data_IF_804535596161
#
_entry.id   IF_804535596161
#
_cell.length_a   1.000
_cell.length_b   1.000
_cell.length_c   1.000
_cell.angle_alpha   90.00
_cell.angle_beta   90.00
_cell.angle_gamma   90.00
#
_symmetry.space_group_name_H-M   'P 1'
#
loop_
_entity.id
_entity.type
_entity.pdbx_description
1 polymer ?
#
# COMPACT_ATOMS: atom_id res chain seq x y z
N UNK A 1 5.03 -5.30 -13.97
CA UNK A 1 4.40 -5.63 -15.22
C UNK A 1 3.15 -4.86 -14.95
N UNK A 2 2.48 -3.92 -13.88
CA UNK A 2 1.47 -3.42 -13.79
C UNK A 2 1.88 -1.99 -14.55
N UNK A 3 3.34 -0.83 -14.03
CA UNK A 3 4.04 0.16 -14.84
C UNK A 3 3.85 -0.05 -16.17
N UNK A 4 4.43 -1.22 -16.57
CA UNK A 4 4.33 -1.41 -18.53
C UNK A 4 3.06 -1.65 -19.15
N UNK A 5 2.17 -2.07 -18.44
CA UNK A 5 1.09 -2.29 -18.86
C UNK A 5 0.26 -1.34 -18.68
N UNK A 6 0.10 -0.60 -17.73
CA UNK A 6 -0.45 1.01 -17.33
C UNK A 6 0.25 2.27 -18.53
N UNK A 7 1.41 2.16 -18.81
CA UNK A 7 2.33 3.17 -19.92
C UNK A 7 1.91 3.05 -21.30
N UNK A 8 1.34 1.09 -21.42
CA UNK A 8 1.03 1.24 -22.78
C UNK A 8 -0.03 1.22 -23.25
N UNK A 9 -0.98 1.10 -22.18
CA UNK A 9 -2.25 2.13 -22.48
C UNK A 9 -3.22 0.14 -22.44
N UNK A 10 -2.69 -0.67 -22.40
CA UNK A 10 -3.12 -2.24 -22.92
C UNK A 10 -4.14 -2.65 -21.65
N UNK A 11 -4.98 -2.31 -22.06
CA UNK A 11 -6.61 -2.51 -21.53
C UNK A 11 -6.83 -3.62 -21.65
N UNK A 12 -6.64 -4.89 -22.69
CA UNK A 12 -7.32 -5.78 -23.33
C UNK A 12 -6.27 -7.01 -22.13
N UNK A 13 -4.81 -6.45 -21.89
CA UNK A 13 -3.95 -7.34 -21.46
C UNK A 13 -4.69 -8.21 -19.90
N UNK A 14 -5.13 -9.00 -19.92
CA UNK A 14 -5.41 -9.61 -18.41
C UNK A 14 -4.13 -10.41 -17.84
N UNK A 15 -4.09 -9.55 -16.54
CA UNK A 15 -2.81 -10.43 -15.79
C UNK A 15 -3.01 -11.47 -15.15
N UNK A 16 -2.37 -12.65 -14.73
CA UNK A 16 -2.39 -13.40 -14.07
C UNK A 16 -1.49 -13.56 -12.62
N UNK A 17 -1.94 -13.45 -11.54
CA UNK A 17 -0.85 -13.53 -10.22
C UNK A 17 -0.78 -15.05 -9.57
N UNK A 18 0.24 -15.68 -9.91
CA UNK A 18 0.57 -16.81 -9.32
C UNK A 18 1.36 -16.69 -8.29
N UNK A 19 1.39 -17.53 -7.22
CA UNK A 19 1.80 -17.42 -5.73
C UNK A 19 2.79 -17.85 -5.24
N UNK A 20 4.26 -17.63 -6.26
CA UNK A 20 5.98 -18.30 -6.11
C UNK A 20 6.22 -17.79 -5.44
N UNK A 21 6.04 -16.53 -5.13
CA UNK A 21 6.87 -15.09 -4.16
C UNK A 21 6.71 -15.28 -2.14
N UNK A 22 7.36 -15.17 -1.81
CA UNK A 22 7.58 -14.52 -0.43
C UNK A 22 6.08 -13.61 -0.13
N UNK A 23 6.18 -12.75 -1.01
CA UNK A 23 5.68 -11.44 -0.28
C UNK A 23 3.63 -11.33 -1.39
N UNK A 24 3.06 -12.46 -1.01
CA UNK A 24 1.93 -12.70 -1.78
C UNK A 24 0.73 -12.13 -1.46
N UNK A 25 0.81 -10.75 -1.00
CA UNK A 25 -0.58 -9.91 -0.14
C UNK A 25 -1.51 -9.81 -0.83
N UNK A 26 -1.28 -9.26 -3.01
CA UNK A 26 -2.96 -9.58 -3.16
C UNK A 26 -2.87 -10.64 -3.55
N UNK A 27 -2.47 -11.56 -3.10
CA UNK A 27 -3.08 -12.56 -3.52
C UNK A 27 -4.70 -13.05 -2.32
N UNK A 28 -4.33 -12.45 -1.30
CA UNK A 28 -5.31 -12.93 0.16
C UNK A 28 -6.29 -12.17 -0.63
N UNK A 29 -6.45 -10.98 -1.63
CA UNK A 29 -7.40 -10.69 -2.11
C UNK A 29 -8.26 -10.95 -2.87
N UNK A 30 -7.05 -11.89 -3.51
CA UNK A 30 -8.50 -13.03 -4.55
C UNK A 30 -8.66 -14.42 -4.40
N UNK A 31 -9.76 -14.93 -4.85
CA UNK A 31 -10.17 -16.29 -4.84
C UNK A 31 -9.20 -17.17 -4.15
N UNK A 32 -8.34 -17.39 -5.19
CA UNK A 32 -7.24 -18.23 -5.07
C UNK A 32 -6.13 -18.23 -4.29
N UNK A 33 -5.66 -19.06 -3.07
CA UNK A 33 -4.48 -18.21 -2.74
C UNK A 33 -3.58 -19.54 -2.18
N UNK A 34 -3.41 -20.73 -2.90
CA UNK A 34 -2.42 -21.41 -3.26
C UNK A 34 -2.10 -21.65 -4.70
N UNK A 35 -0.67 -22.15 -4.88
CA UNK A 35 0.19 -22.59 -6.30
C UNK A 35 -1.24 -23.61 -7.26
N UNK A 36 -1.31 -24.56 -6.45
CA UNK A 36 -1.87 -25.58 -7.02
C UNK A 36 -3.97 -25.53 -7.72
N UNK A 37 -4.07 -24.43 -6.72
CA UNK A 37 -5.69 -24.52 -6.92
C UNK A 37 -5.40 -23.41 -7.43
N UNK A 38 -4.82 -21.95 -8.07
CA UNK A 38 -4.62 -21.32 -9.14
C UNK A 38 -4.44 -21.83 -10.45
N UNK A 39 -3.38 -23.13 -10.27
CA UNK A 39 -3.33 -23.86 -11.46
C UNK A 39 -4.02 -24.68 -12.16
N UNK A 40 -5.34 -25.04 -11.12
CA UNK A 40 -6.04 -25.99 -11.20
C UNK A 40 -7.38 -25.18 -12.25
N UNK A 41 -7.36 -24.05 -11.56
CA UNK A 41 -8.30 -22.97 -11.96
C UNK A 41 -8.37 -22.22 -12.96
N UNK A 42 -7.09 -22.20 -13.28
CA UNK A 42 -6.58 -21.15 -14.62
C UNK A 42 -7.68 -21.81 -16.02
N UNK A 43 -8.03 -23.07 -16.16
CA UNK A 43 -8.83 -22.88 -18.09
C UNK A 43 -10.23 -22.66 -17.31
N UNK A 44 -10.60 -21.98 -16.05
CA UNK A 44 -12.02 -21.21 -15.68
C UNK A 44 -11.77 -20.38 -14.96
N UNK A 45 -10.35 -19.46 -15.28
CA UNK A 45 -10.49 -17.89 -14.79
C UNK A 45 -11.05 -16.89 -15.69
N UNK A 46 -12.00 -16.50 -15.04
CA UNK A 46 -12.25 -15.34 -16.27
C UNK A 46 -11.35 -13.60 -15.94
N UNK A 47 -11.37 -12.87 -17.16
CA UNK A 47 -10.58 -11.76 -16.42
C UNK A 47 -11.63 -10.79 -16.08
N UNK A 48 -11.53 -10.20 -15.06
CA UNK A 48 -12.34 -9.09 -14.21
C UNK A 48 -11.84 -7.55 -14.60
N UNK A 49 -11.97 -6.83 -14.64
CA UNK A 49 -11.11 -5.10 -14.69
C UNK A 49 -11.33 -4.97 -13.07
N UNK A 50 -10.27 -4.59 -13.32
CA UNK A 50 -10.08 -3.80 -11.26
C UNK A 50 -9.27 -2.56 -11.55
N UNK A 51 -9.18 -2.27 -10.30
CA UNK A 51 -9.00 -0.59 -10.22
C UNK A 51 -7.35 -0.69 -9.88
N UNK A 52 -6.63 0.20 -10.16
CA UNK A 52 -5.23 0.90 -9.79
C UNK A 52 -5.07 2.06 -9.53
N UNK A 53 -4.31 2.05 -8.55
CA UNK A 53 -3.82 3.78 -8.17
C UNK A 53 -2.78 4.07 -8.76
N UNK A 54 -2.87 5.31 -8.89
CA UNK A 54 -1.75 6.09 -9.81
C UNK A 54 -1.10 6.88 -8.43
N UNK A 55 -0.09 7.13 -8.25
CA UNK A 55 0.56 8.04 -7.43
C UNK A 55 1.80 8.97 -8.69
N UNK A 56 1.28 10.54 -8.25
CA UNK A 56 2.12 11.41 -8.23
C UNK A 56 3.01 11.73 -7.52
N UNK A 57 4.15 12.25 -7.84
CA UNK A 57 5.57 12.11 -6.21
C UNK A 57 6.25 12.75 -7.15
N UNK A 58 7.41 13.10 -6.25
CA UNK A 58 8.81 13.46 -6.68
C UNK A 58 9.70 12.11 -6.47
N UNK A 59 10.62 12.17 -6.75
CA UNK A 59 11.64 11.19 -6.97
C UNK A 59 12.92 11.64 -5.68
N UNK A 60 14.24 11.12 -5.44
CA UNK A 60 14.69 11.28 -4.88
C UNK A 60 15.56 12.31 -5.34
N UNK A 61 15.48 12.94 -6.59
CA UNK A 61 16.36 13.73 -7.38
C UNK A 61 15.54 15.38 -7.18
N UNK A 62 14.39 14.94 -6.76
CA UNK A 62 13.43 15.95 -6.70
C UNK A 62 12.58 16.25 -7.81
N UNK A 63 12.62 14.87 -8.97
CA UNK A 63 11.66 15.52 -10.18
C UNK A 63 10.10 15.23 -10.20
N UNK A 64 9.35 15.62 -10.81
CA UNK A 64 7.95 14.88 -10.77
C UNK A 64 8.26 13.16 -11.38
N UNK A 65 7.42 12.59 -11.05
CA UNK A 65 7.16 10.93 -11.79
C UNK A 65 5.82 10.97 -11.21
N UNK A 66 5.26 9.84 -12.07
CA UNK A 66 3.76 9.25 -12.15
C UNK A 66 4.33 7.39 -11.88
N UNK A 67 3.16 7.31 -11.17
CA UNK A 67 3.80 5.16 -10.77
C UNK A 67 2.44 4.89 -10.45
N UNK A 68 1.75 3.53 -10.83
CA UNK A 68 0.86 2.90 -10.25
C UNK A 68 1.13 1.79 -9.44
N UNK A 69 -0.04 1.18 -8.76
CA UNK A 69 -0.31 0.56 -7.69
C UNK A 69 -1.36 -0.03 -8.27
N UNK A 70 -0.91 -1.41 -7.53
CA UNK A 70 -2.61 -2.22 -7.81
C UNK A 70 -2.98 -2.49 -6.15
N UNK A 71 -1.93 -2.78 -5.02
CA UNK A 71 -2.67 -3.02 -3.88
C UNK A 71 -2.71 -1.98 -3.05
N UNK A 72 -0.83 -1.81 -2.18
CA UNK A 72 -1.22 -0.65 -1.40
C UNK A 72 -0.06 -0.08 -1.61
N UNK A 73 -0.63 1.56 -1.92
CA UNK A 73 0.54 2.32 -1.54
C UNK A 73 0.53 2.99 -0.03
N UNK A 74 1.67 3.54 0.32
CA UNK A 74 2.03 4.26 1.42
C UNK A 74 2.84 5.50 1.35
N UNK A 75 2.80 6.37 2.42
CA UNK A 75 4.21 7.15 2.78
C UNK A 75 4.17 6.94 4.57
N UNK A 76 5.56 7.55 4.66
CA UNK A 76 6.33 7.06 6.05
C UNK A 76 6.98 6.39 6.12
N UNK A 77 6.65 5.57 7.41
CA UNK A 77 7.45 4.23 7.92
C UNK A 77 7.54 3.16 6.95
N UNK A 78 6.34 2.88 5.76
CA UNK A 78 6.81 2.17 4.49
C UNK A 78 7.40 1.83 3.76
N UNK A 79 8.44 3.10 3.12
CA UNK A 79 8.75 3.42 2.48
C UNK A 79 10.23 3.40 2.99
N UNK A 80 10.44 4.04 4.18
CA UNK A 80 11.78 3.43 4.86
C UNK A 80 11.71 2.44 4.79
N UNK A 81 11.17 1.39 5.69
CA UNK A 81 11.57 0.23 5.74
C UNK A 81 11.78 -0.73 4.28
N UNK A 82 10.95 -0.64 3.18
CA UNK A 82 10.99 -0.70 1.86
C UNK A 82 12.22 -0.53 1.20
N UNK A 83 13.13 0.78 1.77
CA UNK A 83 14.55 1.23 1.25
C UNK A 83 15.62 0.20 1.90
N UNK A 84 14.95 0.49 3.47
CA UNK A 84 16.63 -0.72 3.62
C UNK A 84 16.40 -2.19 3.29
N UNK A 85 15.31 -2.82 3.28
CA UNK A 85 15.14 -3.96 2.90
C UNK A 85 15.61 -3.92 1.64
N UNK A 86 15.28 -3.29 0.48
CA UNK A 86 15.72 -3.24 -0.90
C UNK A 86 17.36 -3.15 -0.85
N UNK A 87 17.71 -1.87 0.07
CA UNK A 87 19.15 -2.17 0.12
C UNK A 87 20.11 -3.22 0.83
N UNK A 88 19.71 -3.76 1.58
CA UNK A 88 20.19 -4.88 1.95
C UNK A 88 20.32 -6.68 1.31
N UNK A 89 19.46 -6.42 -0.07
CA UNK A 89 19.46 -7.77 -0.87
C UNK A 89 19.06 -8.90 -0.76
N UNK A 90 18.05 -8.78 0.67
CA UNK A 90 17.78 -9.58 1.27
C UNK A 90 16.18 -10.10 1.01
N UNK A 91 15.90 -11.46 0.28
CA UNK A 91 14.48 -11.60 0.76
C UNK A 91 13.68 -12.21 2.21
N UNK A 92 13.58 -10.87 2.76
CA UNK A 92 12.67 -11.16 4.19
C UNK A 92 11.68 -11.96 3.91
N UNK A 93 11.37 -13.15 4.95
CA UNK A 93 9.66 -13.32 5.19
C UNK A 93 9.27 -12.49 6.25
N UNK A 94 8.06 -12.94 6.11
CA UNK A 94 6.77 -12.35 7.22
C UNK A 94 7.47 -11.77 8.90
N UNK A 95 8.07 -12.96 9.58
CA UNK A 95 8.83 -13.12 10.44
C UNK A 95 9.83 -11.59 10.24
N UNK A 96 10.55 -11.67 9.33
CA UNK A 96 11.65 -10.91 9.66
C UNK A 96 11.34 -9.39 9.07
N UNK A 97 9.79 -9.40 8.29
CA UNK A 97 9.20 -7.95 8.09
C UNK A 97 9.28 -7.48 9.17
N UNK A 98 7.89 -8.23 10.19
CA UNK A 98 7.98 -7.36 11.29
C UNK A 98 8.95 -7.49 12.41
N UNK A 99 10.13 -8.11 12.69
CA UNK A 99 11.18 -7.46 13.27
C UNK A 99 11.63 -6.48 12.77
N UNK A 100 11.88 -6.26 11.55
CA UNK A 100 12.21 -4.87 10.96
C UNK A 100 11.28 -3.72 10.85
N UNK A 101 10.10 -4.04 10.95
CA UNK A 101 8.91 -3.06 11.61
C UNK A 101 9.09 -2.54 13.05
N UNK A 102 9.66 -3.73 13.78
CA UNK A 102 9.64 -3.28 15.77
C UNK A 102 10.81 -2.48 15.34
N UNK A 103 12.01 -2.77 14.98
CA UNK A 103 13.37 -1.99 15.07
C UNK A 103 13.13 -0.55 14.46
N UNK A 104 12.31 -0.63 13.77
CA UNK A 104 12.43 0.47 12.81
C UNK A 104 11.82 1.65 13.42
N UNK A 105 10.81 1.10 14.14
CA UNK A 105 9.52 1.99 15.22
C UNK A 105 10.43 2.56 16.01
N UNK A 106 11.70 2.08 16.66
CA UNK A 106 12.80 2.73 17.47
C UNK A 106 13.53 3.60 17.36
N UNK A 107 13.77 3.61 15.65
CA UNK A 107 14.88 4.85 15.27
C UNK A 107 13.87 6.16 14.03
N UNK A 108 12.85 5.38 14.30
CA UNK A 108 12.10 6.13 12.64
C UNK A 108 11.26 7.95 13.20
N UNK A 109 12.25 8.95 12.45
CA UNK A 109 11.74 10.10 13.03
C UNK A 109 10.18 10.41 11.90
N UNK A 110 9.21 10.52 12.83
CA UNK A 110 8.19 10.77 11.78
C UNK A 110 7.79 11.96 11.24
N UNK A 111 7.30 11.73 10.00
CA UNK A 111 7.21 13.25 9.08
C UNK A 111 5.63 13.95 9.80
N UNK A 112 6.05 14.77 10.06
CA UNK A 112 4.55 16.02 9.94
C UNK A 112 3.99 16.08 8.80
N UNK A 113 2.90 15.84 8.07
CA UNK A 113 2.16 15.77 7.19
C UNK A 113 0.61 16.44 7.26
N UNK A 114 0.26 17.29 6.33
CA UNK A 114 -1.22 17.53 5.89
C UNK A 114 -1.54 16.34 5.12
N UNK A 115 -3.24 16.08 5.54
CA UNK A 115 -3.54 14.94 4.29
C UNK A 115 -4.69 15.42 3.78
N UNK A 116 -4.97 14.94 2.56
CA UNK A 116 -6.66 15.23 1.96
C UNK A 116 -7.41 14.33 1.74
N UNK A 117 -8.50 14.45 1.57
CA UNK A 117 -9.48 12.97 1.07
C UNK A 117 -10.35 13.79 0.39
N UNK A 118 -10.49 13.76 -1.13
CA UNK A 118 -11.65 14.38 -1.63
C UNK A 118 -11.63 15.49 -1.65
N UNK A 119 -10.43 16.62 -1.22
CA UNK A 119 -10.03 18.00 -1.30
C UNK A 119 -10.37 18.44 0.11
N UNK A 120 -11.45 17.02 1.42
CA UNK A 120 -11.79 17.65 2.36
C UNK A 120 -10.25 17.58 3.37
N UNK A 121 -9.59 18.11 3.93
CA UNK A 121 -8.63 18.09 5.06
C UNK A 121 -8.96 17.27 6.50
N UNK A 122 -8.26 16.16 6.19
CA UNK A 122 -8.13 15.18 7.05
C UNK A 122 -7.21 15.86 8.98
N UNK A 123 -6.67 16.84 8.17
CA UNK A 123 -5.82 17.37 9.31
C UNK A 123 -4.51 17.67 9.34
N UNK A 124 -3.76 17.87 10.09
CA UNK A 124 -1.82 17.70 10.15
C UNK A 124 -1.57 17.22 11.59
N UNK A 125 -0.69 16.45 11.36
CA UNK A 125 -0.33 15.30 12.41
C UNK A 125 0.88 14.78 12.37
N UNK A 126 1.70 14.27 13.12
CA UNK A 126 2.83 13.21 12.62
C UNK A 126 2.08 12.15 12.49
N UNK A 127 2.63 11.29 11.24
CA UNK A 127 2.37 9.99 11.55
C UNK A 127 3.77 8.74 11.04
N UNK A 128 3.06 7.65 11.44
CA UNK A 128 3.69 6.58 11.56
C UNK A 128 3.34 6.08 9.89
N UNK A 129 2.67 6.12 9.58
CA UNK A 129 2.49 6.09 7.80
C UNK A 129 0.64 6.14 7.63
N UNK A 130 0.67 6.73 6.66
CA UNK A 130 -0.52 7.12 5.75
C UNK A 130 -0.35 5.71 4.40
N UNK A 131 -1.15 5.06 4.69
CA UNK A 131 -1.90 4.16 3.74
C UNK A 131 -2.71 4.26 2.63
N UNK A 132 -2.53 4.04 1.36
CA UNK A 132 -4.09 3.93 0.13
C UNK A 132 -4.15 2.69 -0.12
N UNK A 133 -5.11 2.05 0.11
CA UNK A 133 -5.36 0.53 -0.18
C UNK A 133 -6.62 0.59 -1.17
N UNK A 134 -5.88 -0.20 -2.32
CA UNK A 134 -7.04 -1.00 -3.09
C UNK A 134 -7.69 -1.74 -2.59
N UNK A 135 -6.12 -3.08 -2.38
CA UNK A 135 -6.19 -3.93 -1.52
C UNK A 135 -6.45 -4.02 -0.45
N UNK A 136 -6.54 -5.33 0.26
CA UNK A 136 -6.47 -5.29 2.04
C UNK A 136 -5.19 -5.02 2.59
N UNK A 137 -4.27 -6.28 1.63
CA UNK A 137 -3.09 -6.82 2.97
C UNK A 137 -1.74 -5.71 2.26
N UNK A 138 -0.91 -6.06 2.83
CA UNK A 138 0.37 -5.33 2.87
C UNK A 138 1.23 -5.97 3.84
N UNK A 139 2.71 -6.08 3.66
CA UNK A 139 3.52 -6.41 4.58
C UNK A 139 3.89 -7.84 5.26
N UNK A 140 3.33 -8.58 4.47
CA UNK A 140 3.51 -9.75 4.53
C UNK A 140 2.28 -10.36 5.41
N UNK A 141 0.88 -9.82 5.53
CA UNK A 141 -0.73 -10.32 5.79
C UNK A 141 -0.65 -9.28 6.64
N UNK A 142 -0.56 -8.07 6.55
CA UNK A 142 -1.28 -6.73 7.85
C UNK A 142 -2.18 -6.74 6.71
N UNK A 143 -3.38 -6.59 7.74
CA UNK A 143 -5.05 -6.11 6.87
C UNK A 143 -4.93 -4.92 7.43
N UNK A 144 -4.82 -3.68 6.76
CA UNK A 144 -4.98 -2.23 6.70
C UNK A 144 -6.53 -1.93 6.74
N UNK A 145 -7.03 -2.27 5.31
CA UNK A 145 -8.24 -1.71 4.75
C UNK A 145 -9.03 -3.41 4.73
N UNK A 146 -9.95 -3.80 5.82
CA UNK A 146 -10.36 -5.33 5.77
C UNK A 146 -11.59 -5.12 4.80
N UNK A 147 -12.21 -3.85 4.33
CA UNK A 147 -13.21 -3.96 3.40
C UNK A 147 -13.20 -3.27 1.72
N UNK A 148 -11.49 -3.35 1.72
CA UNK A 148 -11.28 -2.63 0.49
C UNK A 148 -11.48 -3.62 -0.72
N UNK A 149 -11.98 -3.27 -1.64
CA UNK A 149 -12.23 -4.22 -3.24
C UNK A 149 -11.75 -3.29 -3.86
N UNK A 150 -11.07 -4.73 -5.00
CA UNK A 150 -10.13 -4.30 -6.23
C UNK A 150 -10.96 -3.29 -7.46
N UNK A 151 -12.71 -3.25 -7.37
CA UNK A 151 -13.23 -3.37 -8.55
C UNK A 151 -14.37 -2.11 -8.14
N UNK A 152 -14.43 -1.40 -6.57
CA UNK A 152 -15.54 -0.63 -6.23
C UNK A 152 -15.16 1.38 -6.87
N UNK A 153 -14.07 1.25 -7.46
CA UNK A 153 -13.56 2.51 -7.41
C UNK A 153 -13.40 3.87 -6.44
N UNK A 154 -13.57 2.92 -5.12
CA UNK A 154 -12.59 3.82 -3.92
C UNK A 154 -11.34 3.06 -3.66
N UNK A 155 -10.52 4.15 -2.97
CA UNK A 155 -9.25 3.89 -2.42
C UNK A 155 -9.59 4.02 -0.75
N UNK A 156 -9.48 2.78 0.10
CA UNK A 156 -9.30 3.15 1.55
C UNK A 156 -7.90 3.30 1.89
N UNK A 157 -8.29 4.84 2.71
CA UNK A 157 -7.14 5.32 3.52
C UNK A 157 -7.07 5.17 5.12
N UNK A 158 -5.98 4.93 5.57
CA UNK A 158 -5.61 4.54 6.46
C UNK A 158 -4.25 5.28 7.37
N UNK A 159 -4.79 6.25 8.40
CA UNK A 159 -4.02 6.94 8.92
C UNK A 159 -3.30 6.66 10.45
N UNK A 160 -2.38 6.55 10.31
CA UNK A 160 -1.95 5.91 11.79
C UNK A 160 -0.95 6.97 12.14
N UNK A 161 -1.77 7.82 13.48
CA UNK A 161 -0.87 8.79 13.74
C UNK A 161 -0.02 8.15 14.72
N UNK A 162 1.43 9.24 14.80
CA UNK A 162 3.08 8.89 15.22
C UNK A 162 2.78 8.18 16.92
N UNK A 163 3.26 7.03 17.51
CA UNK A 163 3.31 7.15 18.90
C UNK A 163 4.72 6.06 19.03
N UNK A 164 5.29 6.31 20.33
CA UNK A 164 6.50 5.90 20.79
C UNK A 164 6.26 4.11 20.67
N UNK A 165 7.17 3.50 20.12
CA UNK A 165 7.42 1.74 20.13
C UNK A 165 6.26 1.09 20.97
N UNK A 166 6.52 1.23 22.26
CA UNK A 166 5.53 0.72 23.46
C UNK A 166 3.79 0.70 22.83
N UNK A 167 3.60 2.04 22.43
CA UNK A 167 2.15 2.49 22.78
C UNK A 167 1.70 1.60 21.60
N UNK A 168 2.53 1.50 20.08
CA UNK A 168 2.13 0.90 19.40
C UNK A 168 2.12 -0.78 18.93
N UNK A 169 2.88 -0.94 19.94
CA UNK A 169 2.24 -2.25 20.49
C UNK A 169 1.04 -3.27 19.68
N UNK A 170 -0.37 -2.76 20.90
CA UNK A 170 -1.13 -3.22 20.50
C UNK A 170 -2.08 -3.17 19.04
N UNK A 171 -1.29 -1.89 18.41
CA UNK A 171 -1.98 -1.64 16.61
C UNK A 171 -1.45 -2.95 15.50
N UNK A 172 -0.30 -3.51 16.31
CA UNK A 172 -0.10 -4.66 15.42
C UNK A 172 -0.70 -5.55 15.81
N UNK A 173 -1.67 -6.19 16.69
CA UNK A 173 -2.56 -7.40 17.13
C UNK A 173 -4.21 -6.88 16.04
N UNK A 174 -4.33 -5.22 16.15
CA UNK A 174 -4.84 -4.67 15.63
C UNK A 174 -4.83 -5.28 14.00
N UNK A 175 -3.50 -4.80 13.55
CA UNK A 175 -3.19 -4.77 12.32
C UNK A 175 -3.53 -6.33 11.32
N UNK A 176 -2.63 -7.25 12.15
CA UNK A 176 -3.13 -9.05 12.16
C UNK A 176 -4.45 -9.08 12.10
N UNK A 177 -5.19 -8.49 12.94
CA UNK A 177 -6.77 -9.05 12.86
C UNK A 177 -7.46 -8.43 12.12
N UNK A 178 -7.13 -7.49 11.26
CA UNK A 178 -8.11 -6.51 10.31
C UNK A 178 -8.75 -5.76 11.91
N UNK A 179 -8.50 -5.20 12.44
CA UNK A 179 -9.71 -4.43 13.24
C UNK A 179 -8.71 -3.03 13.94
N UNK A 180 -8.26 -2.65 13.05
CA UNK A 180 -7.21 -1.31 13.09
C UNK A 180 -7.98 -0.21 13.27
N UNK A 181 -8.87 -0.28 12.46
CA UNK A 181 -9.79 0.78 12.69
C UNK A 181 -10.38 1.17 14.37
N UNK A 182 -10.16 0.31 15.08
CA UNK A 182 -10.53 0.39 16.84
C UNK A 182 -9.29 0.98 17.53
N UNK A 183 -8.27 1.25 16.89
CA UNK A 183 -7.39 1.95 17.29
C UNK A 183 -7.95 3.82 17.52
N UNK A 184 -7.68 4.32 18.16
CA UNK A 184 -7.83 5.81 19.20
C UNK A 184 -7.03 6.72 17.76
N UNK A 185 -5.78 6.11 16.91
CA UNK A 185 -4.89 6.75 16.57
C UNK A 185 -5.07 6.56 15.42
N UNK A 186 -6.00 6.02 14.74
CA UNK A 186 -6.34 5.47 13.55
C UNK A 186 -7.55 6.36 13.10
N UNK A 187 -6.72 7.19 11.81
CA UNK A 187 -8.02 7.56 10.82
C UNK A 187 -8.35 6.23 9.76
N UNK A 188 -9.77 6.45 9.32
CA UNK A 188 -9.98 5.40 8.59
C UNK A 188 -10.69 6.74 7.19
N UNK A 189 -11.05 6.54 6.34
CA UNK A 189 -11.24 7.48 5.11
C UNK A 189 -11.52 6.50 3.79
N UNK A 190 -12.31 6.62 3.11
CA UNK A 190 -12.72 5.97 1.66
C UNK A 190 -12.27 7.23 0.79
N UNK A 191 -12.01 7.60 -0.45
CA UNK A 191 -11.42 8.48 -1.23
C UNK A 191 -11.53 7.97 -2.37
N UNK A 192 -11.48 8.84 -3.96
CA UNK A 192 -11.13 8.50 -5.22
C UNK A 192 -9.70 9.30 -5.22
N UNK A 193 -9.04 10.65 -4.69
CA UNK A 193 -8.35 11.28 -4.64
C UNK A 193 -7.58 11.13 -2.83
N UNK A 194 -6.53 11.15 -2.99
CA UNK A 194 -5.59 11.28 -1.59
C UNK A 194 -4.35 12.20 -1.88
N UNK A 195 -4.37 13.64 -1.19
CA UNK A 195 -3.15 14.55 -1.36
C UNK A 195 -2.43 14.58 0.17
N UNK A 196 -0.95 14.24 0.16
CA UNK A 196 -0.20 14.29 1.42
C UNK A 196 0.55 15.17 0.78
N UNK A 197 0.57 16.39 1.97
CA UNK A 197 1.81 17.53 1.84
C UNK A 197 2.72 17.47 3.06
N UNK A 198 4.25 17.24 2.74
CA UNK A 198 4.87 17.82 4.08
C UNK A 198 4.83 18.67 4.33
N UNK A 199 4.63 19.28 5.86
CA UNK A 199 5.17 20.21 6.57
C UNK A 199 6.44 20.43 7.50
N UNK A 200 6.75 18.59 7.57
CA UNK A 200 8.20 18.54 8.44
C UNK A 200 8.71 17.53 8.57
N UNK A 201 10.27 17.06 8.21
CA UNK A 201 10.73 16.02 7.95
C UNK A 201 10.75 15.50 6.52
N UNK A 202 10.87 14.34 6.21
CA UNK A 202 10.80 13.38 5.18
C UNK A 202 9.73 11.75 5.40
N UNK A 203 8.83 12.24 4.35
CA UNK A 203 8.22 11.28 4.15
C UNK A 203 8.23 10.21 2.27
N UNK A 204 9.18 9.32 2.95
CA UNK A 204 9.34 7.92 1.72
C UNK A 204 8.37 7.67 1.34
N UNK A 205 7.95 7.03 0.14
CA UNK A 205 6.93 6.63 -0.47
C UNK A 205 7.39 4.99 -0.45
N UNK A 206 6.41 4.09 -0.34
CA UNK A 206 5.87 2.99 -0.85
C UNK A 206 4.84 2.61 -1.86
N UNK A 207 4.87 2.01 -2.68
CA UNK A 207 3.89 1.14 -3.95
C UNK A 207 4.38 0.08 -4.27
N UNK A 208 3.55 -0.82 -3.15
CA UNK A 208 3.79 -2.30 -3.98
C UNK A 208 4.61 -3.04 -3.45
N UNK A 209 5.71 -2.29 -2.36
CA UNK A 209 7.25 -3.03 -1.95
C UNK A 209 7.78 -1.99 -2.94
N UNK A 210 8.00 -1.05 -3.76
CA UNK A 210 8.70 -0.26 -4.18
C UNK A 210 8.25 0.81 -3.73
N UNK A 211 9.84 1.66 -4.12
CA UNK A 211 10.32 3.01 -3.29
C UNK A 211 11.00 3.86 -4.50
N UNK A 212 9.82 4.85 -5.17
CA UNK A 212 9.64 5.66 -5.97
C UNK A 212 10.08 6.88 -5.90
N UNK A 213 10.44 7.78 -4.77
CA UNK A 213 10.39 8.34 -4.25
C UNK A 213 9.88 9.15 -2.41
N UNK A 214 9.52 10.49 -2.58
CA UNK A 214 9.18 10.41 -1.91
C UNK A 214 7.63 11.73 -1.38
N UNK A 215 7.07 12.25 -1.14
CA UNK A 215 5.95 13.10 -1.03
C UNK A 215 6.42 14.65 -1.32
N UNK A 216 6.11 15.51 -1.78
CA UNK A 216 4.67 15.66 -1.80
C UNK A 216 4.01 14.36 -2.70
N UNK A 217 2.96 13.98 -2.56
CA UNK A 217 1.84 12.85 -3.32
C UNK A 217 0.54 13.16 -3.54
N UNK A 218 0.20 12.69 -4.57
CA UNK A 218 -1.42 12.46 -5.03
C UNK A 218 -1.55 11.04 -5.26
N UNK A 219 -2.43 10.60 -4.80
CA UNK A 219 -3.20 9.20 -5.40
C UNK A 219 -4.24 9.31 -5.35
N UNK A 220 -4.53 8.94 -6.74
CA UNK A 220 -6.04 8.69 -7.50
C UNK A 220 -6.46 7.38 -8.05
N UNK A 221 -7.55 7.21 -7.47
CA UNK A 221 -8.22 5.92 -8.75
C UNK A 221 -8.06 5.92 -9.61
N UNK A 222 -7.90 4.86 -10.38
CA UNK A 222 -8.10 5.00 -12.11
C UNK A 222 -8.99 3.82 -12.26
N UNK A 223 -10.56 3.86 -12.04
CA UNK A 223 -11.32 2.41 -12.35
C UNK A 223 -11.01 1.84 -13.19
N UNK A 224 -11.42 0.55 -13.05
CA UNK A 224 -11.35 -0.78 -13.60
C UNK A 224 -10.25 -0.46 -15.26
N UNK A 225 -9.03 -0.01 -14.75
CA UNK A 225 -8.07 0.21 -15.33
C UNK A 225 -6.59 -1.20 -16.05
N UNK A 226 -7.01 -1.57 -15.45
CA UNK A 226 -6.38 -3.45 -15.35
C UNK A 226 -7.31 -4.71 -15.44
N UNK A 227 -7.00 -5.61 -16.43
CA UNK A 227 -7.83 -6.87 -16.18
C UNK A 227 -7.07 -7.99 -15.22
N UNK A 228 -7.61 -8.35 -14.41
CA UNK A 228 -6.78 -9.22 -13.70
C UNK A 228 -8.03 -10.64 -13.68
N UNK A 229 -6.96 -12.11 -13.97
CA UNK A 229 -7.61 -13.20 -14.23
C UNK A 229 -7.90 -13.95 -12.37
N UNK A 230 -8.68 -14.13 -12.11
CA UNK A 230 -9.20 -14.36 -10.67
C UNK A 230 -10.52 -14.97 -10.70
#
# INVERSE_FOLDING_TARGET
VVQGLMRAGSREVALGVLPVGTGGDLRRSLRATSFDAMLAALPTWEARAVDVGRAECVTDAGEPTARWFINVASCGMGGSIDRAVNASGKAIGALSFLVATLLALGSFAPPRVRVYADGEALGEREVTLVAVCNGRYAGGGMCFAPEAALDDGWLDVVLIEHASAWRSLPDLRHLYAGTLARSARVTTRRAKEVRVEVVAGEALIDLDGESPGRAPVTWRVEPRALRLLG
#
